data_IF_106355094125
#
_entry.id   IF_106355094125
#
_cell.length_a   1.000
_cell.length_b   1.000
_cell.length_c   1.000
_cell.angle_alpha   90.00
_cell.angle_beta   90.00
_cell.angle_gamma   90.00
#
_symmetry.space_group_name_H-M   'P 1'
#
loop_
_entity.id
_entity.type
_entity.pdbx_description
1 polymer ?
#
# COMPACT_ATOMS: atom_id res chain seq x y z
N UNK A 1 -2.02 -1.47 28.53
CA UNK A 1 -2.38 -2.99 28.48
C UNK A 1 -1.17 -4.03 27.88
N UNK A 2 -0.32 -4.72 28.83
CA UNK A 2 0.66 -5.49 28.17
C UNK A 2 -0.23 -6.23 26.83
N UNK A 3 0.15 -6.22 25.67
CA UNK A 3 -0.36 -7.35 24.80
C UNK A 3 -0.33 -8.83 25.13
N UNK A 4 -1.30 -9.61 25.47
CA UNK A 4 -1.23 -10.88 25.60
C UNK A 4 -0.44 -11.99 25.03
N UNK A 5 0.80 -12.21 25.05
CA UNK A 5 1.53 -13.76 23.91
C UNK A 5 0.21 -14.72 23.43
N UNK A 6 0.12 -15.09 22.29
CA UNK A 6 -0.58 -16.00 21.65
C UNK A 6 -0.27 -16.88 22.51
N UNK A 7 -0.98 -17.99 22.36
CA UNK A 7 -0.53 -19.52 22.71
C UNK A 7 -0.48 -20.52 21.30
N UNK A 8 0.05 -21.76 21.27
CA UNK A 8 -0.22 -22.62 19.96
C UNK A 8 -1.65 -23.13 20.16
N UNK A 9 -2.22 -23.73 21.02
CA UNK A 9 -3.37 -23.87 21.81
C UNK A 9 -4.12 -22.89 20.94
N UNK A 10 -4.16 -21.37 20.95
CA UNK A 10 -5.50 -20.55 20.33
C UNK A 10 -5.41 -20.44 18.91
N UNK A 11 -4.19 -21.10 18.50
CA UNK A 11 -3.71 -21.27 17.09
C UNK A 11 -4.29 -22.48 16.51
N UNK A 12 -4.17 -23.41 17.71
CA UNK A 12 -5.08 -24.75 16.89
C UNK A 12 -6.76 -24.21 17.07
N UNK A 13 -7.08 -24.12 17.97
CA UNK A 13 -8.52 -23.33 18.54
C UNK A 13 -9.42 -22.92 17.47
N UNK A 14 -8.82 -22.24 16.11
CA UNK A 14 -9.05 -21.32 14.97
C UNK A 14 -9.82 -22.61 14.30
N UNK A 15 -9.10 -23.69 14.59
CA UNK A 15 -9.87 -25.09 13.46
C UNK A 15 -9.25 -24.87 11.79
N UNK A 16 -9.61 -25.68 11.12
CA UNK A 16 -8.72 -26.18 9.55
C UNK A 16 -10.06 -25.74 8.75
N UNK A 17 -9.19 -25.72 7.68
CA UNK A 17 -9.89 -25.15 6.54
C UNK A 17 -10.10 -26.44 5.14
N UNK A 18 -10.64 -26.99 4.41
CA UNK A 18 -10.64 -27.59 3.68
C UNK A 18 -10.30 -27.50 2.41
N UNK A 19 -9.38 -28.44 1.68
CA UNK A 19 -8.76 -27.73 0.17
C UNK A 19 -8.66 -29.08 -0.15
N UNK A 20 -8.74 -29.20 -1.68
CA UNK A 20 -8.06 -30.25 -2.57
C UNK A 20 -6.88 -31.29 -1.77
N UNK A 21 -6.16 -30.61 -3.10
CA UNK A 21 -4.49 -30.50 -2.45
C UNK A 21 -4.16 -29.39 -2.28
N UNK A 22 -2.79 -29.15 -1.74
CA UNK A 22 -2.41 -27.56 -1.44
C UNK A 22 -1.58 -27.22 -2.49
N UNK A 23 -1.97 -26.10 -3.04
CA UNK A 23 -0.87 -25.37 -3.71
C UNK A 23 -0.54 -23.76 -3.62
N UNK A 24 0.46 -23.97 -2.93
CA UNK A 24 0.91 -22.44 -2.98
C UNK A 24 0.41 -21.13 -3.95
N UNK A 25 -0.81 -20.55 -3.96
CA UNK A 25 -1.35 -19.78 -4.41
C UNK A 25 -0.03 -18.21 -4.36
N UNK A 26 0.29 -17.68 -5.10
CA UNK A 26 0.96 -16.43 -5.09
C UNK A 26 2.66 -16.44 -5.03
N UNK A 27 3.32 -15.40 -5.64
CA UNK A 27 4.48 -15.61 -6.37
C UNK A 27 5.33 -14.85 -5.68
N UNK A 28 4.52 -13.61 -4.55
CA UNK A 28 5.51 -12.42 -4.23
C UNK A 28 6.42 -12.08 -2.64
N UNK A 29 5.69 -13.18 -2.23
CA UNK A 29 6.05 -13.33 -0.84
C UNK A 29 7.13 -14.55 -1.01
N UNK A 30 8.34 -14.31 0.08
CA UNK A 30 9.17 -15.44 0.23
C UNK A 30 8.70 -16.43 0.74
N UNK A 31 9.04 -17.35 0.43
CA UNK A 31 8.39 -18.71 1.39
C UNK A 31 9.86 -19.49 1.89
N UNK A 32 9.48 -20.09 3.56
CA UNK A 32 10.16 -20.38 4.29
C UNK A 32 9.47 -21.93 4.72
N UNK A 33 9.69 -23.01 3.68
CA UNK A 33 8.84 -23.82 3.77
C UNK A 33 9.56 -25.02 4.98
N UNK A 34 8.58 -25.57 6.05
CA UNK A 34 9.43 -26.52 6.92
C UNK A 34 8.47 -27.81 6.36
N UNK A 35 9.44 -28.87 5.94
CA UNK A 35 8.66 -30.27 5.72
C UNK A 35 8.18 -30.47 6.57
N UNK A 36 7.73 -31.66 7.05
CA UNK A 36 7.37 -32.57 7.69
C UNK A 36 6.88 -33.88 6.93
N UNK A 37 6.91 -35.37 8.17
CA UNK A 37 6.66 -36.56 7.75
C UNK A 37 4.93 -36.43 7.77
N UNK A 38 4.45 -37.46 6.61
CA UNK A 38 3.20 -37.84 7.08
C UNK A 38 3.09 -38.80 8.59
N UNK A 39 2.19 -38.07 9.24
CA UNK A 39 1.52 -38.39 10.99
C UNK A 39 2.87 -38.09 11.57
N UNK A 40 3.98 -36.85 11.27
CA UNK A 40 5.21 -36.54 12.17
C UNK A 40 5.27 -35.49 12.60
N UNK A 41 5.60 -34.72 13.26
CA UNK A 41 5.85 -33.13 14.06
C UNK A 41 7.39 -32.68 13.72
N UNK A 42 8.15 -33.41 13.84
CA UNK A 42 9.52 -33.85 13.75
C UNK A 42 10.40 -32.45 12.56
N UNK A 43 10.57 -31.43 12.42
CA UNK A 43 11.59 -30.84 11.53
C UNK A 43 12.31 -31.80 10.92
N UNK A 44 12.62 -32.41 9.95
CA UNK A 44 12.88 -33.37 8.95
C UNK A 44 14.25 -32.66 8.09
N UNK A 45 14.63 -31.56 8.03
CA UNK A 45 15.89 -30.90 7.49
C UNK A 45 16.67 -29.67 8.38
N UNK A 46 17.87 -29.26 8.47
CA UNK A 46 18.41 -28.59 8.77
C UNK A 46 18.19 -27.29 7.88
N UNK A 47 17.22 -26.66 8.52
CA UNK A 47 17.16 -25.39 8.13
C UNK A 47 18.06 -24.63 7.92
N UNK A 48 18.30 -24.22 6.73
CA UNK A 48 19.64 -23.76 6.32
C UNK A 48 19.21 -21.90 6.53
N UNK A 49 19.85 -21.42 7.80
CA UNK A 49 20.16 -19.97 8.07
C UNK A 49 19.12 -18.97 7.53
N UNK A 50 17.52 -19.26 7.87
CA UNK A 50 16.43 -18.35 8.21
C UNK A 50 16.37 -17.63 9.26
N UNK A 51 17.25 -16.62 8.50
CA UNK A 51 17.43 -15.69 9.78
C UNK A 51 15.86 -14.28 10.33
N UNK A 52 15.26 -15.01 11.00
CA UNK A 52 14.11 -14.75 11.60
C UNK A 52 14.09 -13.34 11.93
N UNK A 53 15.22 -12.55 12.49
CA UNK A 53 15.57 -11.40 13.27
C UNK A 53 15.31 -10.48 11.99
N UNK A 54 15.58 -10.58 11.21
CA UNK A 54 15.38 -9.55 9.71
C UNK A 54 14.47 -10.10 9.03
N UNK A 55 13.58 -10.72 9.01
CA UNK A 55 12.27 -10.64 8.09
C UNK A 55 11.28 -10.63 8.97
N UNK A 56 10.25 -9.75 8.04
CA UNK A 56 8.82 -9.27 8.36
C UNK A 56 8.10 -10.71 7.88
N UNK A 57 7.46 -11.79 8.80
CA UNK A 57 6.69 -12.37 8.77
C UNK A 57 5.24 -11.99 8.96
N UNK A 58 4.34 -12.73 7.84
CA UNK A 58 3.01 -11.94 7.41
C UNK A 58 2.45 -13.26 7.64
N UNK A 59 2.35 -14.31 7.66
CA UNK A 59 1.73 -15.55 7.93
C UNK A 59 2.26 -17.20 7.90
N UNK A 60 1.73 -17.78 8.31
CA UNK A 60 1.77 -19.11 8.65
C UNK A 60 0.79 -19.79 7.89
N UNK A 61 1.21 -20.94 7.24
CA UNK A 61 0.32 -22.34 6.73
C UNK A 61 0.62 -23.37 7.64
N UNK A 62 -0.25 -23.86 8.27
CA UNK A 62 0.28 -25.73 8.47
C UNK A 62 -0.41 -26.70 7.51
N UNK A 63 -0.35 -27.12 7.01
CA UNK A 63 -0.65 -28.69 6.03
C UNK A 63 -0.53 -29.66 6.29
N UNK A 64 -1.52 -30.30 6.25
CA UNK A 64 -2.30 -31.49 6.64
C UNK A 64 -2.67 -32.09 6.12
N UNK A 65 -2.88 -33.55 5.63
CA UNK A 65 -3.84 -34.55 4.89
C UNK A 65 -4.83 -34.62 6.09
N UNK A 66 -6.23 -35.10 5.44
CA UNK A 66 -7.45 -35.29 6.59
C UNK A 66 -7.30 -37.42 6.78
N UNK A 67 -5.85 -37.32 6.62
CA UNK A 67 -5.76 -39.17 6.68
C UNK A 67 -5.22 -39.19 7.88
N UNK A 68 -6.22 -40.43 8.58
CA UNK A 68 -7.22 -41.14 8.65
C UNK A 68 -7.93 -40.81 8.70
N UNK A 69 -8.85 -40.75 7.64
CA UNK A 69 -10.61 -39.93 7.97
C UNK A 69 -11.30 -40.20 9.00
N UNK A 70 -11.33 -38.97 9.36
CA UNK A 70 -12.48 -38.68 10.45
C UNK A 70 -11.61 -39.16 12.01
N UNK A 71 -10.53 -39.03 11.96
CA UNK A 71 -9.70 -39.14 13.10
C UNK A 71 -9.43 -37.62 13.53
N UNK A 72 -9.29 -37.31 14.83
CA UNK A 72 -8.50 -36.17 15.60
C UNK A 72 -7.38 -35.96 15.05
N UNK A 73 -6.66 -34.90 14.71
CA UNK A 73 -5.23 -34.64 14.03
C UNK A 73 -4.98 -33.56 14.89
N UNK A 74 -5.84 -32.91 15.92
CA UNK A 74 -5.32 -31.96 16.71
C UNK A 74 -4.16 -31.84 18.04
N UNK A 75 -4.13 -33.40 18.54
CA UNK A 75 -2.87 -33.50 18.85
C UNK A 75 -1.24 -33.25 18.21
N UNK A 76 -1.76 -34.08 16.74
CA UNK A 76 -0.14 -33.62 15.98
C UNK A 76 -0.24 -32.68 15.58
N UNK A 77 -1.27 -31.51 15.09
CA UNK A 77 -1.36 -30.33 14.99
C UNK A 77 -0.75 -29.24 15.77
N UNK A 78 -0.91 -29.79 16.97
CA UNK A 78 -0.38 -29.14 18.27
C UNK A 78 1.09 -29.42 18.05
N UNK A 79 1.24 -30.31 18.06
CA UNK A 79 3.10 -30.62 18.16
C UNK A 79 3.83 -29.90 17.22
N UNK A 80 2.96 -29.72 16.01
CA UNK A 80 3.66 -29.25 15.03
C UNK A 80 3.83 -27.95 14.95
N UNK A 81 2.95 -27.05 15.86
CA UNK A 81 2.56 -25.29 15.63
C UNK A 81 3.84 -25.19 16.91
N UNK A 82 3.76 -26.28 17.78
CA UNK A 82 4.58 -25.87 19.14
C UNK A 82 6.38 -26.20 18.74
N UNK A 83 6.75 -26.82 17.65
CA UNK A 83 7.70 -27.37 16.62
C UNK A 83 8.21 -26.00 16.21
N UNK A 84 7.71 -25.14 15.67
CA UNK A 84 7.62 -23.53 15.22
C UNK A 84 8.07 -22.80 16.22
N UNK A 85 7.57 -23.30 17.54
CA UNK A 85 7.80 -22.13 18.76
C UNK A 85 8.86 -22.58 19.39
N UNK A 86 9.36 -23.55 19.16
CA UNK A 86 10.72 -23.94 19.28
C UNK A 86 11.65 -23.54 18.64
N UNK A 87 11.49 -23.32 17.25
CA UNK A 87 12.69 -23.33 16.58
C UNK A 87 12.43 -21.42 16.64
N UNK A 88 11.52 -20.60 16.99
CA UNK A 88 11.29 -19.18 17.08
C UNK A 88 10.34 -18.52 17.74
N UNK A 89 10.56 -18.40 19.24
CA UNK A 89 9.33 -18.07 19.95
C UNK A 89 8.23 -17.06 18.96
N UNK A 90 8.51 -16.21 18.13
CA UNK A 90 7.78 -15.01 17.56
C UNK A 90 7.08 -15.90 16.67
N UNK A 91 6.96 -17.02 15.67
CA UNK A 91 6.13 -17.44 15.05
C UNK A 91 4.43 -17.89 15.95
N UNK A 92 4.37 -18.07 17.16
CA UNK A 92 3.32 -18.34 17.59
C UNK A 92 3.18 -17.25 18.47
N UNK A 93 4.16 -16.56 19.14
CA UNK A 93 3.60 -15.48 20.41
C UNK A 93 3.09 -14.34 19.70
N UNK A 94 3.33 -13.75 18.57
CA UNK A 94 3.01 -12.58 17.83
C UNK A 94 1.55 -12.59 17.53
N UNK A 95 0.73 -12.49 17.90
CA UNK A 95 -0.58 -12.31 17.94
C UNK A 95 -1.26 -11.95 16.49
N UNK A 96 -0.19 -10.77 16.16
CA UNK A 96 -0.59 -10.00 14.42
C UNK A 96 -0.31 -11.41 13.68
N UNK A 97 0.53 -12.18 13.47
CA UNK A 97 0.99 -13.20 12.42
C UNK A 97 -0.53 -14.30 12.37
N UNK A 98 -0.92 -14.41 11.03
CA UNK A 98 -1.98 -15.01 10.70
C UNK A 98 -1.72 -16.09 10.71
N UNK A 99 -2.33 -16.91 10.96
CA UNK A 99 -1.96 -18.83 10.70
C UNK A 99 -3.03 -19.19 10.29
N UNK A 100 -2.99 -20.17 9.27
CA UNK A 100 -4.26 -21.03 8.57
C UNK A 100 -3.96 -22.28 8.59
N UNK A 101 -4.79 -22.90 9.12
CA UNK A 101 -4.68 -24.40 8.89
C UNK A 101 -5.56 -25.03 8.07
N UNK A 102 -4.52 -25.60 6.96
CA UNK A 102 -5.21 -26.24 5.63
C UNK A 102 -5.14 -27.91 5.69
N UNK A 103 -6.40 -28.47 5.81
CA UNK A 103 -6.60 -29.77 5.86
C UNK A 103 -6.99 -30.39 4.07
N UNK A 104 -6.06 -31.11 3.49
CA UNK A 104 -6.42 -31.66 2.32
C UNK A 104 -6.59 -32.82 2.30
N UNK A 105 -8.10 -32.53 1.36
CA UNK A 105 -8.91 -33.72 1.28
C UNK A 105 -9.00 -34.66 0.02
N UNK A 106 -7.88 -34.53 -0.34
CA UNK A 106 -7.73 -35.42 -1.94
C UNK A 106 -6.47 -36.71 -1.77
N UNK A 107 -7.03 -37.41 -0.56
CA UNK A 107 -6.09 -38.43 -0.81
C UNK A 107 -7.86 -39.68 0.50
N UNK A 108 -7.64 -40.89 -0.36
CA UNK A 108 -8.28 -41.92 0.30
C UNK A 108 -7.92 -42.91 0.76
N UNK A 109 -6.57 -43.24 0.32
CA UNK A 109 -5.99 -44.10 1.11
C UNK A 109 -4.36 -43.37 1.86
N UNK A 110 -3.85 -44.62 2.86
CA UNK A 110 -2.64 -43.70 3.13
C UNK A 110 -1.19 -43.29 2.14
N UNK A 111 -1.43 -44.07 1.35
CA UNK A 111 -0.43 -43.94 0.02
C UNK A 111 -0.90 -42.74 -0.23
N UNK A 112 -1.87 -42.26 -0.79
CA UNK A 112 -2.03 -40.74 -1.16
C UNK A 112 -1.66 -40.09 -1.01
N UNK A 113 -1.88 -40.46 1.11
CA UNK A 113 -2.10 -39.47 2.29
C UNK A 113 -0.66 -38.80 2.39
N UNK A 114 0.43 -39.95 2.28
CA UNK A 114 1.89 -40.00 2.03
C UNK A 114 2.29 -38.89 0.86
N UNK A 115 1.98 -38.90 0.12
CA UNK A 115 1.86 -38.10 -1.67
C UNK A 115 1.67 -36.60 -1.19
N UNK A 116 0.61 -36.51 -0.35
CA UNK A 116 0.27 -34.88 -0.21
C UNK A 116 1.55 -34.50 0.52
N UNK A 117 1.84 -32.72 0.46
CA UNK A 117 2.63 -31.97 1.32
C UNK A 117 1.88 -32.01 2.97
N UNK A 118 2.76 -32.32 3.62
CA UNK A 118 2.95 -32.11 5.17
C UNK A 118 4.41 -31.05 5.62
N UNK A 119 3.79 -30.03 6.59
CA UNK A 119 4.50 -29.33 7.13
C UNK A 119 3.83 -27.67 7.01
N UNK A 120 5.00 -26.77 7.50
CA UNK A 120 4.64 -25.82 7.63
C UNK A 120 5.12 -24.70 6.58
N UNK A 121 4.29 -23.82 5.98
CA UNK A 121 4.90 -22.33 4.92
C UNK A 121 4.61 -21.08 5.81
N UNK A 122 6.41 -20.29 5.77
CA UNK A 122 6.52 -19.19 6.42
C UNK A 122 6.50 -18.21 5.19
N UNK A 123 5.25 -17.48 5.19
CA UNK A 123 4.99 -16.46 3.74
C UNK A 123 6.02 -15.12 4.73
N UNK A 124 7.16 -15.01 4.35
CA UNK A 124 8.15 -13.09 4.69
C UNK A 124 7.99 -12.38 3.56
N UNK A 125 8.83 -11.33 4.04
CA UNK A 125 9.42 -10.26 3.34
C UNK A 125 10.77 -10.09 3.99
N UNK A 126 11.84 -10.50 3.35
CA UNK A 126 13.58 -9.61 3.95
C UNK A 126 13.12 -8.21 4.51
N UNK A 127 14.45 -7.86 5.49
CA UNK A 127 14.66 -6.47 6.17
C UNK A 127 15.11 -5.64 4.45
N UNK A 128 14.45 -4.94 4.44
CA UNK A 128 15.57 -3.84 3.23
C UNK A 128 16.15 -3.55 3.86
N UNK A 129 17.39 -3.45 2.75
CA UNK A 129 18.78 -3.57 3.18
C UNK A 129 19.15 -2.39 4.10
N UNK A 130 19.84 -1.98 5.14
CA UNK A 130 19.84 -0.65 6.03
C UNK A 130 20.33 0.36 4.87
N UNK A 131 21.28 -0.26 3.93
CA UNK A 131 21.35 1.19 2.45
C UNK A 131 20.07 1.36 1.80
N UNK A 132 19.08 0.70 1.59
CA UNK A 132 17.99 1.25 1.13
C UNK A 132 17.50 1.97 1.77
N UNK A 133 17.04 1.63 3.39
CA UNK A 133 16.21 2.82 3.97
C UNK A 133 16.84 3.88 4.49
N UNK A 134 18.62 3.85 4.52
CA UNK A 134 19.38 5.18 4.33
C UNK A 134 18.90 6.10 2.81
N UNK A 135 19.16 5.08 2.15
CA UNK A 135 18.61 6.23 0.78
C UNK A 135 17.75 6.79 0.70
N UNK A 136 16.59 5.97 0.46
CA UNK A 136 15.28 6.76 0.91
C UNK A 136 15.31 7.56 2.21
N UNK A 137 15.61 7.56 2.85
CA UNK A 137 15.84 8.90 4.19
C UNK A 137 16.81 9.99 3.63
N UNK A 138 17.87 9.59 2.83
CA UNK A 138 18.70 10.38 2.40
C UNK A 138 18.19 11.10 1.31
N UNK A 139 17.55 10.62 0.14
CA UNK A 139 16.49 11.38 -0.70
C UNK A 139 15.24 12.35 -0.54
N UNK A 140 15.24 12.10 0.90
CA UNK A 140 13.82 12.65 1.19
C UNK A 140 14.63 13.70 1.64
N UNK A 141 15.66 13.73 2.70
CA UNK A 141 16.56 14.95 3.36
C UNK A 141 17.17 15.52 2.48
N UNK A 142 17.85 15.24 1.10
CA UNK A 142 18.30 16.41 0.42
C UNK A 142 17.28 17.05 -0.52
N UNK A 143 15.91 17.43 -0.07
CA UNK A 143 14.74 18.04 -0.06
C UNK A 143 14.37 18.40 1.09
N UNK A 144 14.02 17.86 1.77
CA UNK A 144 13.56 18.42 2.91
C UNK A 144 14.91 18.26 4.15
N UNK A 145 16.09 19.20 4.52
CA UNK A 145 16.83 19.08 5.25
C UNK A 145 16.26 19.26 6.69
N UNK A 146 16.67 18.72 7.81
CA UNK A 146 16.38 19.07 9.54
C UNK A 146 16.33 20.55 9.73
N UNK A 147 17.32 21.46 9.15
CA UNK A 147 17.50 22.87 9.27
C UNK A 147 16.87 23.43 8.01
N UNK A 148 15.42 24.03 8.37
CA UNK A 148 15.10 24.12 6.70
C UNK A 148 14.33 25.96 7.14
N UNK A 149 15.14 26.58 6.50
CA UNK A 149 14.66 27.98 6.02
C UNK A 149 14.02 28.34 4.72
N UNK A 150 13.30 29.47 4.75
CA UNK A 150 12.70 30.51 3.13
C UNK A 150 14.02 30.66 2.10
N UNK A 151 15.23 31.06 2.62
CA UNK A 151 15.69 30.89 1.45
C UNK A 151 16.75 29.68 1.30
N UNK A 152 16.70 28.65 1.91
CA UNK A 152 17.14 26.93 1.70
C UNK A 152 16.45 26.21 0.80
N UNK A 153 14.72 26.72 1.61
CA UNK A 153 13.41 26.05 0.78
C UNK A 153 13.81 26.42 -0.84
N UNK A 154 13.86 27.93 -1.06
CA UNK A 154 13.75 28.37 -2.33
C UNK A 154 14.89 28.00 -3.63
N UNK A 155 16.42 28.04 -2.60
CA UNK A 155 17.24 27.32 -3.27
C UNK A 155 17.45 25.49 -3.96
N UNK A 156 16.15 24.81 -2.92
CA UNK A 156 15.95 23.38 -2.81
C UNK A 156 15.06 23.74 -4.43
N UNK A 157 14.08 24.43 -4.52
CA UNK A 157 13.12 24.64 -5.36
C UNK A 157 13.56 24.53 -6.49
N UNK A 158 14.85 25.66 -6.71
CA UNK A 158 15.46 26.17 -7.94
C UNK A 158 16.42 25.05 -8.59
N UNK A 159 16.74 23.32 -7.66
CA UNK A 159 16.97 22.45 -8.20
C UNK A 159 16.03 21.35 -8.78
N UNK A 160 14.85 21.16 -8.60
CA UNK A 160 13.75 20.44 -9.05
C UNK A 160 13.35 20.51 -10.16
N UNK A 161 14.22 19.77 -10.83
CA UNK A 161 13.77 19.35 -12.52
C UNK A 161 12.52 19.49 -13.10
N UNK A 162 11.05 18.53 -12.29
CA UNK A 162 10.04 18.74 -12.47
C UNK A 162 8.86 19.34 -11.19
N UNK A 163 8.91 20.70 -11.26
CA UNK A 163 8.29 21.17 -10.46
C UNK A 163 6.63 21.45 -10.15
N UNK A 164 6.41 20.39 -10.98
CA UNK A 164 4.67 20.13 -10.91
C UNK A 164 3.83 20.66 -10.26
N UNK A 165 4.13 19.86 -8.95
CA UNK A 165 2.91 20.74 -7.84
C UNK A 165 3.18 22.11 -7.56
N UNK A 166 4.54 22.29 -7.45
CA UNK A 166 4.81 23.72 -7.39
C UNK A 166 3.92 25.00 -8.51
N UNK A 167 4.64 24.21 -9.97
CA UNK A 167 3.68 25.21 -11.16
C UNK A 167 2.12 25.16 -10.74
N UNK A 168 1.76 24.05 -10.23
CA UNK A 168 0.00 23.60 -10.23
C UNK A 168 -0.31 25.15 -9.71
N UNK A 169 0.13 24.89 -7.96
CA UNK A 169 -0.23 25.44 -6.89
C UNK A 169 -0.19 27.45 -7.31
N UNK A 170 1.00 27.30 -8.43
CA UNK A 170 1.14 28.89 -8.38
C UNK A 170 0.03 29.39 -9.15
N UNK A 171 -0.39 28.41 -10.47
CA UNK A 171 -1.52 28.51 -11.32
C UNK A 171 -2.71 28.81 -10.67
N UNK A 172 -2.96 28.02 -9.98
CA UNK A 172 -4.40 27.91 -9.31
C UNK A 172 -4.15 28.96 -7.91
N UNK A 173 -4.92 29.90 -8.30
CA UNK A 173 -5.16 31.24 -7.56
C UNK A 173 -5.94 31.07 -6.72
N UNK A 174 -7.80 30.20 -7.05
CA UNK A 174 -8.57 30.05 -6.55
C UNK A 174 -9.01 29.47 -5.23
N UNK A 175 -8.15 28.47 -5.78
CA UNK A 175 -8.16 27.39 -4.16
C UNK A 175 -7.50 27.46 -3.62
N UNK A 176 -8.91 27.31 -2.18
CA UNK A 176 -8.86 27.87 -0.81
C UNK A 176 -9.07 26.79 0.14
N UNK A 177 -8.73 26.90 1.72
CA UNK A 177 -9.33 25.83 2.52
C UNK A 177 -9.35 24.19 1.72
N UNK A 178 -8.16 23.62 1.03
CA UNK A 178 -8.28 22.61 0.48
C UNK A 178 -7.56 21.61 1.56
N UNK A 179 -8.16 19.93 1.71
CA UNK A 179 -7.46 18.96 1.69
C UNK A 179 -6.23 18.65 1.22
N UNK A 180 -5.20 18.71 1.10
CA UNK A 180 -4.25 18.04 0.05
C UNK A 180 -4.10 16.30 0.56
N UNK A 181 -4.80 15.25 -0.77
CA UNK A 181 -4.51 13.97 -0.58
C UNK A 181 -3.25 13.48 -1.04
N UNK A 182 -2.08 12.88 -0.84
CA UNK A 182 -0.74 13.14 -1.37
C UNK A 182 -0.09 11.47 -1.39
N UNK A 183 0.52 11.22 -2.41
CA UNK A 183 0.93 10.04 -2.65
C UNK A 183 2.03 10.01 -1.97
N UNK A 184 2.47 9.12 -0.98
CA UNK A 184 3.87 9.39 -0.45
C UNK A 184 4.45 7.77 -0.78
N UNK A 185 4.44 6.96 -2.34
CA UNK A 185 5.72 6.63 -2.32
C UNK A 185 7.48 7.06 -2.69
N UNK A 186 7.64 6.04 -2.99
CA UNK A 186 9.61 6.03 -2.86
C UNK A 186 9.55 7.07 -4.34
N UNK A 187 8.85 7.03 -5.33
CA UNK A 187 8.57 7.84 -6.84
C UNK A 187 8.15 8.97 -6.36
N UNK A 188 7.25 9.36 -5.64
CA UNK A 188 6.63 10.73 -4.97
C UNK A 188 7.47 11.66 -4.14
N UNK A 189 8.75 11.11 -4.03
CA UNK A 189 9.26 11.96 -2.64
C UNK A 189 9.74 13.24 -3.51
N UNK A 190 9.90 13.27 -4.73
CA UNK A 190 10.08 14.99 -5.39
C UNK A 190 8.79 15.56 -5.14
N UNK A 191 7.82 15.22 -5.51
CA UNK A 191 6.78 15.85 -5.60
C UNK A 191 6.20 16.19 -4.48
N UNK A 192 6.11 15.33 -3.00
CA UNK A 192 5.81 15.33 -1.70
C UNK A 192 6.29 16.82 -1.19
N UNK A 193 7.96 16.56 -1.92
CA UNK A 193 8.72 18.14 -1.04
C UNK A 193 8.47 19.02 -1.32
N UNK A 194 7.81 18.89 -2.61
CA UNK A 194 7.32 20.70 -3.24
C UNK A 194 5.86 20.84 -2.50
N UNK A 195 5.07 19.64 -2.16
CA UNK A 195 3.83 20.35 -1.31
C UNK A 195 4.26 21.00 -0.04
N UNK A 196 5.62 20.12 0.58
CA UNK A 196 6.19 20.29 1.93
C UNK A 196 6.94 21.77 1.73
N UNK A 197 7.46 22.54 0.78
CA UNK A 197 8.25 23.75 0.51
C UNK A 197 7.32 24.37 -0.21
N UNK A 198 6.25 24.38 -0.52
CA UNK A 198 5.40 25.14 -1.06
C UNK A 198 4.66 25.57 0.43
N UNK A 199 4.14 24.90 1.03
CA UNK A 199 3.03 25.36 1.99
C UNK A 199 3.78 25.82 3.30
N UNK A 200 5.58 25.79 3.79
CA UNK A 200 6.27 26.87 4.22
C UNK A 200 6.84 27.85 3.25
N UNK A 201 6.25 27.93 2.00
CA UNK A 201 6.90 29.28 1.68
C UNK A 201 5.66 29.82 1.07
N UNK A 202 4.30 29.63 1.35
CA UNK A 202 3.02 30.18 1.00
C UNK A 202 1.94 29.99 1.86
N UNK A 203 2.70 29.34 3.11
CA UNK A 203 1.44 29.43 4.25
C UNK A 203 0.29 30.37 4.38
N UNK A 204 0.24 31.63 4.07
CA UNK A 204 -0.41 32.67 4.19
C UNK A 204 -1.70 32.75 2.98
N UNK A 205 -1.26 31.89 1.96
CA UNK A 205 -2.39 32.23 0.71
C UNK A 205 -3.43 31.41 1.27
N UNK A 206 -3.80 30.59 2.58
CA UNK A 206 -4.39 29.76 2.94
C UNK A 206 -5.22 28.55 2.69
N UNK A 207 -4.13 27.96 1.25
CA UNK A 207 -5.03 27.09 0.19
C UNK A 207 -5.07 26.05 1.34
N UNK A 208 -3.65 25.13 1.59
CA UNK A 208 -3.62 23.92 2.51
C UNK A 208 -4.34 24.25 3.82
N UNK A 209 -5.44 23.66 3.94
CA UNK A 209 -5.99 23.30 5.70
C UNK A 209 -5.39 22.16 6.27
N UNK A 210 -5.69 20.87 5.75
CA UNK A 210 -4.95 19.53 6.25
C UNK A 210 -4.42 18.79 4.76
N UNK A 211 -3.29 17.94 5.27
CA UNK A 211 -3.03 17.06 4.24
C UNK A 211 -3.40 15.17 5.32
N UNK A 212 -3.58 14.72 4.01
CA UNK A 212 -4.04 13.22 4.11
C UNK A 212 -2.26 12.57 3.15
N UNK A 213 -1.16 11.96 3.87
CA UNK A 213 -0.61 10.77 3.14
C UNK A 213 -1.21 9.71 3.05
N UNK A 214 -0.59 8.82 1.93
CA UNK A 214 -0.60 7.27 1.74
C UNK A 214 0.19 6.92 0.90
N UNK A 215 0.40 5.69 1.22
CA UNK A 215 1.63 4.54 1.46
C UNK A 215 1.45 3.32 0.59
N UNK A 216 0.16 2.81 0.46
CA UNK A 216 -0.61 1.54 0.17
C UNK A 216 -0.11 0.56 1.07
N UNK A 217 -0.48 0.75 2.31
CA UNK A 217 -0.88 -0.33 3.50
C UNK A 217 0.23 -0.04 4.18
N UNK A 218 1.22 0.35 3.84
CA UNK A 218 2.62 0.55 5.17
C UNK A 218 3.41 -0.95 4.67
N UNK A 219 3.61 -0.73 2.88
CA UNK A 219 3.99 -2.23 2.73
C UNK A 219 3.66 -3.50 3.16
N UNK A 220 2.06 -3.62 2.99
CA UNK A 220 1.32 -4.51 3.47
C UNK A 220 1.86 -5.66 2.36
N UNK A 221 1.48 -7.11 2.32
CA UNK A 221 1.28 -7.59 1.09
C UNK A 221 0.17 -7.61 0.65
N UNK A 222 0.28 -7.61 -1.13
CA UNK A 222 -0.89 -7.39 -2.04
C UNK A 222 -2.30 -8.23 -1.07
N UNK A 223 -2.38 -9.12 -0.74
CA UNK A 223 -3.69 -9.75 -0.31
C UNK A 223 -3.96 -9.34 1.30
N UNK A 224 -3.52 -8.72 1.94
CA UNK A 224 -3.89 -7.75 2.76
C UNK A 224 -4.98 -6.60 2.53
N UNK A 225 -4.14 -6.20 1.24
CA UNK A 225 -4.43 -4.59 0.53
C UNK A 225 -6.13 -4.97 -0.05
N UNK A 226 -7.31 -4.88 1.33
CA UNK A 226 -8.60 -5.03 0.58
C UNK A 226 -8.93 -3.50 0.66
N UNK A 227 -9.63 -3.37 -0.73
CA UNK A 227 -10.07 -2.38 -1.46
C UNK A 227 -10.67 -1.71 -0.08
N UNK A 228 -10.15 -0.28 -0.31
CA UNK A 228 -11.16 0.68 0.79
C UNK A 228 -10.64 0.60 2.38
N UNK A 229 -9.73 -0.38 2.98
CA UNK A 229 -9.20 -1.06 4.05
C UNK A 229 -7.76 -0.91 3.69
N UNK A 230 -6.79 -0.69 2.38
CA UNK A 230 -5.82 -0.80 2.54
C UNK A 230 -4.28 -0.35 3.57
N UNK A 231 -5.18 0.81 4.23
CA UNK A 231 -4.79 1.24 5.26
C UNK A 231 -3.18 2.59 4.46
N UNK A 232 -2.55 2.36 5.61
CA UNK A 232 -0.77 3.21 5.47
C UNK A 232 -1.18 5.23 5.12
N UNK A 233 -2.36 5.28 6.01
CA UNK A 233 -2.84 6.68 6.06
C UNK A 233 -2.52 7.36 6.97
N UNK A 234 -2.12 8.51 6.87
CA UNK A 234 -1.48 9.67 7.63
C UNK A 234 -1.96 11.04 7.51
N UNK A 235 -2.60 11.51 8.81
CA UNK A 235 -3.43 12.44 8.76
C UNK A 235 -2.69 13.59 9.51
N UNK A 236 -2.68 14.81 9.11
CA UNK A 236 -1.85 16.17 9.66
C UNK A 236 -2.91 17.58 9.53
N UNK A 237 -3.19 17.56 10.61
CA UNK A 237 -3.55 19.18 10.87
C UNK A 237 -3.17 20.65 11.24
N UNK A 238 -1.67 19.92 11.42
CA UNK A 238 -0.49 20.69 12.35
C UNK A 238 0.20 20.85 10.47
N UNK A 239 0.44 21.97 10.23
CA UNK A 239 1.12 22.17 8.95
C UNK A 239 2.40 22.72 9.08
N UNK A 240 3.22 22.88 10.28
CA UNK A 240 4.90 23.41 10.12
C UNK A 240 5.66 22.39 9.42
N UNK A 241 6.78 23.26 8.96
CA UNK A 241 7.73 22.13 8.12
C UNK A 241 8.06 20.75 9.03
N UNK A 242 8.22 20.82 10.19
CA UNK A 242 8.94 20.08 11.25
C UNK A 242 7.84 19.19 11.21
N UNK A 243 6.25 19.48 11.02
CA UNK A 243 5.23 18.19 11.14
C UNK A 243 4.91 17.31 9.91
N UNK A 244 4.81 18.19 8.54
CA UNK A 244 5.14 17.21 7.56
C UNK A 244 5.94 17.33 7.07
N UNK A 245 7.05 17.23 7.46
CA UNK A 245 8.14 16.74 7.09
C UNK A 245 8.83 15.25 7.84
N UNK A 246 8.31 15.54 8.95
CA UNK A 246 8.26 14.28 10.02
C UNK A 246 7.15 12.88 9.57
N UNK A 247 5.68 13.95 9.17
CA UNK A 247 4.69 12.90 8.40
C UNK A 247 5.53 12.22 7.25
N UNK A 248 6.18 12.92 6.10
CA UNK A 248 6.29 12.40 5.11
C UNK A 248 7.70 11.44 5.50
N UNK A 249 8.91 11.38 6.24
CA UNK A 249 9.42 10.65 6.64
C UNK A 249 8.79 9.46 7.27
N UNK A 250 8.00 9.04 8.42
CA UNK A 250 7.29 8.22 8.63
C UNK A 250 6.48 7.63 7.65
N UNK A 251 5.56 8.19 6.93
CA UNK A 251 5.03 7.31 5.93
C UNK A 251 5.59 6.63 4.97
N UNK A 252 6.69 7.41 3.99
CA UNK A 252 7.83 6.86 3.19
C UNK A 252 8.65 5.44 4.05
N UNK A 253 9.01 5.72 5.01
CA UNK A 253 9.73 4.72 5.93
C UNK A 253 9.12 3.41 5.93
N UNK A 254 7.61 3.49 6.08
CA UNK A 254 6.60 2.60 6.48
C UNK A 254 6.13 1.76 5.06
N UNK A 255 6.51 2.30 4.26
CA UNK A 255 5.90 2.16 2.96
C UNK A 255 7.14 1.85 1.65
N UNK A 256 8.58 1.45 2.68
CA UNK A 256 9.79 1.03 1.88
C UNK A 256 9.34 -0.06 1.61
N UNK A 257 10.33 -1.08 0.54
CA UNK A 257 10.33 -2.20 -0.03
C UNK A 257 8.61 -2.83 -0.18
N UNK A 258 7.60 -1.81 -0.48
CA UNK A 258 6.40 -2.20 -1.59
C UNK A 258 6.79 -2.79 -3.11
N UNK A 259 6.41 -3.72 -3.99
CA UNK A 259 6.23 -3.68 -4.83
C UNK A 259 5.42 -3.72 -5.88
N UNK A 260 4.60 -3.53 -5.29
CA UNK A 260 3.22 -3.35 -5.99
C UNK A 260 2.77 -2.00 -6.50
N UNK A 261 2.80 -1.78 -7.40
CA UNK A 261 2.50 -0.64 -8.49
C UNK A 261 1.19 -0.56 -8.54
N UNK A 262 0.19 -0.49 -8.07
CA UNK A 262 -1.20 -0.25 -7.70
C UNK A 262 -1.37 0.42 -6.45
N UNK A 263 -1.88 1.37 -6.07
CA UNK A 263 -2.14 2.41 -4.67
C UNK A 263 -3.27 2.77 -4.43
N UNK A 264 -3.56 3.03 -2.89
CA UNK A 264 -4.90 2.99 -2.51
C UNK A 264 -5.57 4.70 -2.84
N UNK A 265 -4.95 5.68 -3.29
CA UNK A 265 -5.87 6.54 -3.75
C UNK A 265 -6.98 7.06 -3.47
N UNK A 266 -8.11 6.11 -3.37
CA UNK A 266 -9.26 6.35 -3.38
C UNK A 266 -9.88 6.43 -2.33
N UNK A 267 -9.57 5.12 -1.30
CA UNK A 267 -9.34 4.62 0.07
C UNK A 267 -9.13 6.02 0.57
N UNK A 268 -7.40 6.98 0.74
CA UNK A 268 -7.44 8.20 0.55
C UNK A 268 -8.35 9.45 1.00
N UNK A 269 -8.17 9.68 -0.56
CA UNK A 269 -9.54 10.58 -0.63
C UNK A 269 -11.29 10.62 0.11
N UNK A 270 -11.67 9.16 0.43
CA UNK A 270 -12.72 8.90 1.32
C UNK A 270 -12.63 8.89 2.10
N UNK A 271 -11.33 9.19 2.85
CA UNK A 271 -10.68 9.13 4.40
C UNK A 271 -11.04 9.99 4.58
N UNK A 272 -10.32 11.18 3.74
CA UNK A 272 -10.13 12.76 3.42
C UNK A 272 -11.70 14.03 3.39
N UNK A 273 -12.33 13.30 2.84
CA UNK A 273 -13.81 13.47 2.60
C UNK A 273 -14.44 13.42 4.07
N UNK A 274 -14.38 12.27 4.30
CA UNK A 274 -15.13 11.92 5.87
C UNK A 274 -14.65 12.81 6.84
N UNK A 275 -13.08 12.74 7.10
CA UNK A 275 -12.81 13.67 8.09
C UNK A 275 -12.86 15.19 7.94
N UNK A 276 -12.96 15.93 6.84
CA UNK A 276 -12.91 16.93 6.12
C UNK A 276 -14.28 17.53 5.82
N UNK A 277 -15.86 17.20 5.74
CA UNK A 277 -16.63 17.22 4.87
C UNK A 277 -16.91 18.69 3.96
N UNK A 278 -16.21 19.69 4.73
CA UNK A 278 -16.66 21.02 4.44
C UNK A 278 -15.90 21.41 3.93
N UNK A 279 -14.41 21.06 3.21
CA UNK A 279 -13.31 21.59 2.79
C UNK A 279 -13.88 22.25 1.51
N UNK A 280 -13.13 23.43 1.00
CA UNK A 280 -13.44 23.84 -0.08
C UNK A 280 -12.62 23.46 -1.28
N UNK A 281 -12.10 22.68 -1.26
CA UNK A 281 -11.09 21.50 -2.25
C UNK A 281 -10.77 20.37 -2.04
N UNK A 282 -11.03 19.16 -2.71
CA UNK A 282 -9.63 17.75 -2.28
C UNK A 282 -8.97 17.71 -3.37
N UNK A 283 -7.90 17.89 -2.91
CA UNK A 283 -6.84 17.59 -4.15
C UNK A 283 -6.47 16.41 -3.98
N UNK A 284 -6.20 15.29 -4.81
CA UNK A 284 -5.14 14.57 -4.87
C UNK A 284 -4.01 15.00 -5.75
N UNK A 285 -2.95 14.37 -5.15
CA UNK A 285 -1.72 14.43 -5.57
C UNK A 285 -0.98 12.82 -5.50
N UNK A 286 -1.11 12.42 -7.26
CA UNK A 286 -0.56 11.62 -7.65
C UNK A 286 0.48 10.97 -8.89
N UNK A 287 0.88 9.86 -8.93
CA UNK A 287 1.44 9.22 -9.50
C UNK A 287 1.18 8.73 -10.61
N UNK A 288 1.43 9.38 -11.58
CA UNK A 288 1.00 8.95 -13.33
C UNK A 288 1.67 7.64 -13.14
N UNK A 289 2.49 7.13 -12.73
CA UNK A 289 3.14 5.85 -13.61
C UNK A 289 2.21 4.69 -12.49
N UNK A 290 1.68 4.66 -11.40
CA UNK A 290 0.63 3.94 -10.63
C UNK A 290 -1.05 4.21 -10.98
N UNK A 291 -1.41 3.25 -11.03
CA UNK A 291 -3.03 3.02 -11.17
C UNK A 291 -3.58 2.81 -9.83
N UNK A 292 -4.49 3.85 -9.66
CA UNK A 292 -5.48 3.90 -8.57
C UNK A 292 -5.93 2.22 -7.79
N UNK A 293 -5.28 1.42 -7.12
CA UNK A 293 -5.93 -0.27 -7.12
C UNK A 293 -7.51 0.06 -7.13
N UNK A 294 -7.84 1.01 -6.15
CA UNK A 294 -8.98 1.15 -5.72
C UNK A 294 -10.49 1.81 -6.41
N UNK A 295 -10.31 1.93 -7.93
CA UNK A 295 -11.19 2.75 -8.58
C UNK A 295 -12.63 1.93 -8.66
N UNK A 296 -12.72 0.63 -7.43
CA UNK A 296 -14.57 0.42 -7.23
C UNK A 296 -14.97 1.33 -6.55
N UNK A 297 -14.44 2.27 -5.60
CA UNK A 297 -14.79 3.07 -4.33
C UNK A 297 -15.45 4.18 -5.48
N UNK A 298 -14.58 4.57 -7.01
CA UNK A 298 -15.17 5.95 -7.20
C UNK A 298 -16.27 6.31 -7.14
N UNK A 299 -17.02 5.57 -7.35
CA UNK A 299 -19.15 6.05 -7.00
C UNK A 299 -19.49 6.44 -5.72
N UNK A 300 -18.72 6.30 -4.53
CA UNK A 300 -18.70 6.44 -3.72
C UNK A 300 -18.29 8.03 -2.94
N UNK A 301 -17.65 8.74 -3.99
CA UNK A 301 -16.75 10.01 -4.19
C UNK A 301 -18.19 10.86 -4.01
N UNK A 302 -18.10 11.90 -3.43
CA UNK A 302 -19.65 13.11 -3.74
C UNK A 302 -19.30 14.53 -3.77
N UNK A 303 -17.98 14.55 -4.25
CA UNK A 303 -16.92 15.74 -4.19
C UNK A 303 -16.24 15.66 -5.29
N UNK A 304 -16.32 16.94 -5.86
CA UNK A 304 -15.08 17.08 -7.13
C UNK A 304 -13.70 16.89 -6.36
N UNK A 305 -12.80 15.88 -7.16
CA UNK A 305 -11.43 15.77 -7.03
C UNK A 305 -10.54 16.86 -8.16
N UNK A 306 -9.51 17.52 -7.76
CA UNK A 306 -9.16 18.06 -7.98
C UNK A 306 -7.69 17.31 -8.03
N UNK A 307 -7.11 16.46 -9.04
CA UNK A 307 -5.78 15.67 -9.36
C UNK A 307 -4.79 16.56 -9.97
N UNK A 308 -3.63 16.41 -9.13
CA UNK A 308 -2.26 17.17 -9.39
C UNK A 308 -1.50 15.94 -10.14
N UNK A 309 -1.49 15.62 -11.20
CA UNK A 309 -1.23 14.09 -11.87
C UNK A 309 0.85 14.79 -12.39
N UNK A 310 1.53 14.09 -11.11
CA UNK A 310 2.83 14.03 -11.28
C UNK A 310 3.45 12.66 -12.60
N UNK A 311 4.49 13.32 -13.00
CA UNK A 311 5.22 12.09 -14.19
C UNK A 311 4.42 11.86 -15.42
N UNK A 312 3.17 13.24 -15.81
CA UNK A 312 2.29 13.04 -17.25
C UNK A 312 2.84 13.47 -18.26
N UNK A 313 4.12 13.74 -18.05
CA UNK A 313 5.08 14.27 -19.82
C UNK A 313 5.15 12.80 -20.72
N UNK A 314 5.18 12.04 -20.49
CA UNK A 314 4.79 11.05 -21.30
C UNK A 314 3.36 10.02 -21.64
N UNK A 315 2.46 11.04 -21.09
CA UNK A 315 0.72 10.84 -20.72
C UNK A 315 0.22 10.22 -19.92
N UNK A 316 -0.97 10.29 -20.16
CA UNK A 316 -2.04 10.14 -18.81
C UNK A 316 -2.45 9.07 -18.49
N UNK A 317 -2.21 8.36 -17.28
CA UNK A 317 -3.27 7.04 -16.73
C UNK A 317 -5.01 7.49 -17.08
N UNK A 318 -5.36 6.83 -17.66
CA UNK A 318 -7.12 7.05 -18.22
C UNK A 318 -7.73 7.10 -16.65
N UNK A 319 -7.87 6.49 -15.48
CA UNK A 319 -7.97 6.24 -14.02
C UNK A 319 -8.07 7.72 -13.89
N UNK A 320 -7.28 8.52 -13.62
CA UNK A 320 -7.21 9.94 -12.93
C UNK A 320 -8.32 10.62 -13.94
N UNK A 321 -8.01 10.41 -15.56
CA UNK A 321 -9.09 11.70 -15.79
C UNK A 321 -10.69 11.12 -15.76
N UNK A 322 -10.99 9.68 -15.49
CA UNK A 322 -12.09 9.31 -15.00
C UNK A 322 -12.47 9.70 -13.49
N UNK A 323 -11.84 9.69 -12.60
CA UNK A 323 -11.76 10.48 -11.40
C UNK A 323 -12.26 11.61 -11.47
N UNK A 324 -11.44 12.26 -12.03
CA UNK A 324 -11.63 13.56 -12.58
C UNK A 324 -13.17 14.26 -13.06
N UNK A 325 -13.53 13.10 -14.59
CA UNK A 325 -14.49 13.61 -14.79
C UNK A 325 -15.85 12.63 -13.57
N UNK A 326 -16.34 11.34 -13.75
CA UNK A 326 -16.97 11.06 -12.53
C UNK A 326 -17.13 11.79 -10.95
N UNK A 327 -16.06 13.27 -10.79
CA UNK A 327 -16.56 13.41 -9.57
C UNK A 327 -16.81 15.24 -9.83
N UNK A 328 -16.36 15.62 -11.30
CA UNK A 328 -16.68 16.89 -11.41
C UNK A 328 -15.64 17.90 -11.46
N UNK A 329 -14.81 16.81 -10.72
CA UNK A 329 -13.29 17.59 -10.55
C UNK A 329 -12.84 17.64 -12.00
N UNK A 330 -10.92 18.11 -11.74
CA UNK A 330 -10.22 18.19 -13.18
C UNK A 330 -9.02 17.81 -13.05
N UNK A 331 -8.30 17.44 -13.65
CA UNK A 331 -6.83 17.41 -13.59
C UNK A 331 -6.03 18.14 -14.03
N UNK A 332 -4.83 18.15 -13.56
CA UNK A 332 -3.67 19.45 -13.63
C UNK A 332 -2.18 18.34 -13.90
N UNK A 333 -2.00 18.73 -14.76
CA UNK A 333 -0.14 18.08 -15.42
C UNK A 333 0.93 19.77 -15.06
N UNK A 334 1.83 19.19 -15.26
CA UNK A 334 3.16 20.42 -14.82
C UNK A 334 2.76 21.73 -15.77
N UNK A 335 2.31 21.47 -17.36
CA UNK A 335 1.64 22.32 -17.60
C UNK A 335 0.41 22.84 -18.24
N UNK A 336 -0.60 22.13 -17.82
CA UNK A 336 -2.00 21.62 -18.14
C UNK A 336 -3.06 21.83 -17.54
N UNK A 337 -4.15 21.97 -17.75
CA UNK A 337 -5.56 22.00 -16.48
C UNK A 337 -6.32 21.71 -17.85
N UNK A 338 -6.75 20.93 -17.02
CA UNK A 338 -7.76 19.91 -17.98
C UNK A 338 -9.27 19.98 -17.22
N UNK A 339 -10.01 20.86 -17.13
CA UNK A 339 -11.56 20.98 -16.08
C UNK A 339 -12.74 21.08 -16.94
N UNK A 340 -12.98 20.29 -18.04
CA UNK A 340 -13.95 20.27 -18.96
C UNK A 340 -14.40 18.64 -19.05
N UNK A 341 -14.20 18.11 -18.30
CA UNK A 341 -14.20 16.68 -18.67
C UNK A 341 -15.35 15.72 -18.78
N UNK A 342 -16.10 16.53 -17.58
CA UNK A 342 -18.00 16.17 -17.31
C UNK A 342 -18.51 16.49 -18.57
N UNK A 343 -18.02 17.56 -19.17
CA UNK A 343 -18.92 18.25 -20.86
C UNK A 343 -18.69 16.84 -21.71
N UNK A 344 -18.03 16.59 -22.00
CA UNK A 344 -17.33 15.68 -22.97
C UNK A 344 -18.15 14.06 -23.19
N UNK A 345 -18.99 14.11 -24.06
CA UNK A 345 -19.70 12.89 -24.33
C UNK A 345 -19.29 11.69 -25.13
N UNK A 346 -20.32 10.71 -24.82
CA UNK A 346 -19.82 9.20 -25.41
C UNK A 346 -19.81 9.14 -27.03
N UNK A 347 -18.65 8.35 -27.64
CA UNK A 347 -17.97 8.84 -28.94
C UNK A 347 -17.29 10.06 -28.78
N UNK A 348 -17.22 10.56 -28.19
CA UNK A 348 -16.12 11.66 -28.61
C UNK A 348 -14.37 11.78 -28.45
N UNK A 349 -13.48 11.92 -29.28
CA UNK A 349 -12.51 12.07 -29.28
C UNK A 349 -11.97 13.05 -29.27
N UNK A 350 -11.13 13.10 -27.49
CA UNK A 350 -10.30 14.58 -27.59
C UNK A 350 -8.56 14.58 -26.67
N UNK A 351 -7.88 15.14 -27.17
CA UNK A 351 -6.78 15.04 -26.80
C UNK A 351 -6.06 15.28 -25.05
N UNK A 352 -5.20 15.04 -24.47
CA UNK A 352 -4.35 15.49 -23.33
C UNK A 352 -2.62 14.73 -23.95
N UNK A 353 -2.48 16.11 -23.66
CA UNK A 353 -1.02 16.28 -24.35
C UNK A 353 -1.18 15.47 -25.43
N UNK A 354 -0.11 14.61 -25.85
CA UNK A 354 0.31 13.90 -27.25
C UNK A 354 -0.84 12.96 -27.49
N UNK A 355 -1.62 12.12 -26.56
CA UNK A 355 -2.40 11.20 -26.27
C UNK A 355 -3.97 11.77 -26.79
N UNK A 356 -4.52 10.88 -27.26
CA UNK A 356 -5.88 11.10 -27.44
C UNK A 356 -6.31 9.51 -26.92
N UNK A 357 -8.32 9.90 -26.33
CA UNK A 357 -8.87 9.49 -25.35
C UNK A 357 -10.30 9.24 -26.31
N UNK A 358 -10.75 8.59 -25.67
CA UNK A 358 -12.10 8.40 -26.15
C UNK A 358 -13.23 8.03 -25.12
N UNK A 359 -14.42 8.47 -25.14
CA UNK A 359 -15.13 7.90 -24.43
C UNK A 359 -16.18 6.39 -24.99
N UNK A 360 -15.95 5.53 -24.34
CA UNK A 360 -16.88 4.41 -24.51
C UNK A 360 -17.10 3.67 -23.29
N UNK A 361 -18.73 3.38 -23.56
CA UNK A 361 -19.24 2.78 -22.39
C UNK A 361 -19.22 3.59 -20.99
N UNK A 362 -19.49 4.89 -21.46
CA UNK A 362 -18.98 5.87 -19.99
C UNK A 362 -18.11 6.23 -20.04
N UNK A 363 -17.34 5.46 -20.07
CA UNK A 363 -15.36 5.20 -19.70
C UNK A 363 -14.40 6.11 -20.64
N UNK A 364 -13.38 6.33 -19.81
CA UNK A 364 -12.60 7.64 -20.67
C UNK A 364 -11.41 5.84 -20.95
N UNK A 365 -11.26 5.74 -22.29
CA UNK A 365 -10.15 4.62 -22.85
C UNK A 365 -8.96 5.28 -23.73
N UNK A 366 -7.88 4.76 -24.51
CA UNK A 366 -6.93 5.27 -25.01
C UNK A 366 -7.44 5.01 -26.29
N UNK A 367 -7.20 5.81 -27.63
CA UNK A 367 -8.04 5.96 -28.80
C UNK A 367 -7.22 6.01 -29.50
#
# INVERSE_FOLDING_TARGET
MKAQNRSAQEILAQGSKDIGRYSSENTELKTFVVKMGYGESSISQQLARFNVLGATIHSIDLVYSDFPKGQDLSKLNLSRIQEMERFHPIFVQNPLIKWTLWRQTECNSEQEARDLFHGIIVYYQEAISTDFVNNATTDLNKYLPIKMTPIIAKKILDTISRPTVINVFNRQTRWKNAVLIVDLTSSMIPYNSQVVLWQLLHSERGLIKEVVMFNDGNSAPQRAKHVGKTGGLYHGQHLSFDSLRNMSLTACRNGLGNRDFPENDLEAVLFAIKKNPNAGEYILVADNDAAPRDMALLSKINRPIRVVLCGAENGILPEYLEIARSTGGSVHTITDDIIDLMKRREGEVFSVGYRRFKIVSGRIELY
#
